data_IF_163653818879
#
_entry.id   IF_163653818879
#
_cell.length_a   1.000
_cell.length_b   1.000
_cell.length_c   1.000
_cell.angle_alpha   90.00
_cell.angle_beta   90.00
_cell.angle_gamma   90.00
#
_symmetry.space_group_name_H-M   'P 1'
#
loop_
_entity.id
_entity.type
_entity.pdbx_description
1 polymer ?
#
# COMPACT_ATOMS: atom_id res chain seq x y z
N UNK A 1 11.13 -10.11 24.42
CA UNK A 1 12.82 -10.83 23.07
C UNK A 1 11.68 -9.90 22.04
N UNK A 2 11.63 -8.89 21.34
CA UNK A 2 11.18 -8.01 20.15
C UNK A 2 11.30 -9.39 19.07
N UNK A 3 10.45 -10.45 18.37
CA UNK A 3 10.94 -10.49 17.05
C UNK A 3 10.57 -9.68 15.95
N UNK A 4 11.38 -9.18 15.16
CA UNK A 4 11.42 -8.46 14.42
C UNK A 4 11.24 -9.56 12.78
N UNK A 5 9.76 -8.89 12.24
CA UNK A 5 10.18 -9.42 10.81
C UNK A 5 10.28 -8.70 9.89
N UNK A 6 11.27 -9.16 9.19
CA UNK A 6 12.24 -8.30 7.79
C UNK A 6 11.17 -8.77 6.65
N UNK A 7 10.92 -7.83 5.46
CA UNK A 7 10.75 -8.46 4.57
C UNK A 7 10.84 -7.68 3.38
N UNK A 8 11.95 -8.26 2.62
CA UNK A 8 12.32 -8.19 1.20
C UNK A 8 11.75 -7.76 0.20
N UNK A 9 11.10 -6.34 -0.32
CA UNK A 9 10.50 -5.72 -1.19
C UNK A 9 11.43 -5.88 -2.54
N UNK A 10 10.63 -6.09 -3.84
CA UNK A 10 11.47 -5.77 -4.96
C UNK A 10 12.03 -4.28 -5.46
N UNK A 11 10.96 -3.70 -4.74
CA UNK A 11 12.09 -2.08 -5.33
C UNK A 11 11.48 -1.53 -3.48
N UNK A 12 12.51 -0.41 -3.91
CA UNK A 12 12.43 0.30 -2.46
C UNK A 12 11.53 1.60 -2.47
N UNK A 13 10.47 1.54 -1.36
CA UNK A 13 9.38 1.81 -1.20
C UNK A 13 10.03 2.77 -0.34
N UNK A 14 9.54 3.99 -0.84
CA UNK A 14 9.73 5.80 0.03
C UNK A 14 8.59 5.79 0.84
N UNK A 15 7.64 5.48 1.02
CA UNK A 15 6.37 5.46 1.91
C UNK A 15 5.90 4.16 1.81
N UNK A 16 4.85 4.13 3.13
CA UNK A 16 4.39 2.83 3.65
C UNK A 16 3.22 2.94 4.64
N UNK A 17 2.40 2.26 4.71
CA UNK A 17 1.11 2.44 5.13
C UNK A 17 0.92 1.10 5.75
N UNK A 18 0.63 0.67 7.16
CA UNK A 18 0.03 -0.84 7.60
C UNK A 18 -1.98 -0.41 7.22
N UNK A 19 -1.84 -2.25 7.22
CA UNK A 19 -3.59 -1.99 7.14
C UNK A 19 -3.75 -1.86 9.07
N UNK A 20 -5.31 -0.81 9.11
CA UNK A 20 -5.39 -1.04 10.21
C UNK A 20 -5.67 -2.17 11.30
N UNK A 21 -5.75 -3.36 10.76
CA UNK A 21 -6.82 -4.40 11.18
C UNK A 21 -5.42 -5.27 10.86
N UNK A 22 -4.07 -5.12 10.70
CA UNK A 22 -2.07 -6.11 10.44
C UNK A 22 -2.13 -6.92 11.27
N UNK A 23 -2.58 -6.80 12.44
CA UNK A 23 -2.29 -7.59 13.61
C UNK A 23 -3.57 -8.74 13.98
N UNK A 24 -4.54 -8.06 13.33
CA UNK A 24 -5.82 -9.97 13.61
C UNK A 24 -5.11 -10.47 12.63
N UNK A 25 -5.72 -11.92 13.26
CA UNK A 25 -5.67 -13.34 12.68
C UNK A 25 -6.63 -13.31 11.36
N UNK A 26 -6.06 -13.51 10.28
CA UNK A 26 -6.71 -13.57 9.23
C UNK A 26 -6.74 -12.76 8.49
N UNK A 27 -6.24 -11.41 8.75
CA UNK A 27 -6.01 -9.93 8.01
C UNK A 27 -5.37 -9.89 7.13
N UNK A 28 -4.92 -11.12 6.45
CA UNK A 28 -3.12 -11.63 5.44
C UNK A 28 -2.23 -10.61 5.50
N UNK A 29 -2.40 -10.22 7.09
CA UNK A 29 -1.57 -9.29 7.32
C UNK A 29 -1.19 -8.02 6.11
N UNK A 30 -1.69 -7.36 5.94
CA UNK A 30 -1.78 -6.50 4.81
C UNK A 30 -0.88 -4.95 4.74
N UNK A 31 -0.19 -4.85 4.02
CA UNK A 31 0.32 -3.41 3.90
C UNK A 31 0.68 -2.72 2.80
N UNK A 32 0.63 -1.44 2.19
CA UNK A 32 1.01 -1.17 1.33
C UNK A 32 1.98 -0.07 1.07
N UNK A 33 3.31 -0.28 0.03
CA UNK A 33 4.24 0.57 -0.37
C UNK A 33 3.94 2.11 -1.74
N UNK A 34 4.64 2.94 -0.96
CA UNK A 34 4.65 3.91 -2.28
C UNK A 34 5.77 3.87 -2.81
N UNK A 35 5.87 3.68 -4.44
CA UNK A 35 6.85 4.57 -5.30
C UNK A 35 6.46 5.49 -6.13
N UNK A 36 6.80 4.93 -7.62
CA UNK A 36 5.91 5.29 -8.94
C UNK A 36 4.40 4.72 -8.60
N UNK A 37 4.00 3.67 -7.97
CA UNK A 37 2.96 2.47 -7.90
C UNK A 37 2.86 2.66 -6.25
N UNK A 38 1.61 2.48 -6.81
CA UNK A 38 1.06 2.47 -4.77
C UNK A 38 1.10 0.27 -5.04
N UNK A 39 1.54 -0.06 -4.39
CA UNK A 39 1.80 -1.56 -4.50
C UNK A 39 1.18 -2.03 -2.78
N UNK A 40 0.01 -2.86 -3.27
CA UNK A 40 -0.59 -4.12 -1.63
C UNK A 40 0.36 -5.13 -1.41
N UNK A 41 1.06 -5.50 -0.62
CA UNK A 41 1.71 -6.61 -0.11
C UNK A 41 0.65 -7.50 1.02
N UNK A 42 0.26 -8.79 0.78
CA UNK A 42 -0.43 -9.54 1.47
C UNK A 42 0.30 -11.09 1.36
N UNK A 43 -0.02 -11.26 2.83
CA UNK A 43 1.04 -12.25 3.36
C UNK A 43 0.36 -13.79 2.99
N UNK A 44 0.96 -14.28 2.47
CA UNK A 44 0.42 -15.71 1.87
C UNK A 44 0.20 -16.55 3.08
N UNK A 45 -0.48 -17.78 2.72
CA UNK A 45 -0.26 -19.40 4.28
C UNK A 45 1.16 -19.30 4.25
N UNK A 46 1.97 -19.57 3.13
CA UNK A 46 3.74 -19.76 3.18
C UNK A 46 4.84 -18.73 4.33
N UNK A 47 3.95 -17.57 4.33
CA UNK A 47 4.52 -16.73 4.93
C UNK A 47 4.73 -15.32 4.55
N UNK A 48 5.40 -16.20 2.87
CA UNK A 48 5.80 -14.63 1.64
C UNK A 48 5.24 -13.72 1.63
N UNK A 49 5.14 -13.00 1.05
CA UNK A 49 4.35 -11.37 0.67
C UNK A 49 4.17 -11.66 -1.30
N UNK A 50 3.15 -11.39 -1.29
CA UNK A 50 2.34 -11.35 -2.91
C UNK A 50 1.96 -9.85 -3.04
N UNK A 51 2.43 -9.75 -3.77
CA UNK A 51 2.84 -7.92 -3.98
C UNK A 51 1.48 -7.77 -5.31
N UNK A 52 0.58 -6.72 -5.30
CA UNK A 52 -0.73 -6.42 -6.30
C UNK A 52 0.12 -4.80 -6.10
N UNK A 53 -0.09 -4.64 -7.62
CA UNK A 53 -0.30 -2.91 -8.12
C UNK A 53 -1.49 -2.51 -7.54
N UNK A 54 -1.97 -1.24 -7.05
CA UNK A 54 -3.38 -0.90 -6.98
C UNK A 54 -3.32 0.38 -7.65
N UNK A 55 -2.21 1.06 -8.08
CA UNK A 55 -2.10 2.32 -9.00
C UNK A 55 -0.59 2.24 -9.29
N UNK A 56 -0.63 2.32 -10.92
CA UNK A 56 0.25 2.59 -11.90
C UNK A 56 0.61 4.06 -11.89
N UNK A 57 1.61 4.74 -11.38
CA UNK A 57 2.28 6.18 -12.21
C UNK A 57 2.52 6.10 -12.90
N UNK A 58 2.67 7.09 -14.11
CA UNK A 58 3.27 7.58 -15.26
C UNK A 58 4.33 8.76 -14.34
N UNK A 59 5.13 8.85 -15.72
CA UNK A 59 6.85 9.98 -15.24
C UNK A 59 5.89 11.20 -14.69
N UNK A 60 5.12 11.86 -15.22
CA UNK A 60 4.49 12.66 -14.90
C UNK A 60 4.05 13.21 -13.25
N UNK A 61 3.78 11.84 -12.86
CA UNK A 61 2.35 11.27 -11.65
C UNK A 61 3.52 11.59 -10.28
N UNK A 62 5.49 11.50 -10.75
CA UNK A 62 6.28 11.32 -9.86
C UNK A 62 6.12 10.42 -9.16
N UNK A 63 6.80 10.89 -7.84
CA UNK A 63 6.78 9.30 -6.61
C UNK A 63 5.69 9.77 -5.72
N UNK A 64 4.95 8.43 -4.79
CA UNK A 64 4.54 8.74 -3.74
C UNK A 64 5.07 9.27 -2.52
N UNK A 65 4.64 10.07 -2.08
CA UNK A 65 5.53 10.49 -1.11
C UNK A 65 4.87 10.27 0.15
N UNK A 66 3.32 10.14 0.66
CA UNK A 66 2.86 10.06 1.39
C UNK A 66 1.78 8.84 1.41
N UNK A 67 1.68 8.46 2.23
CA UNK A 67 0.20 7.55 2.16
C UNK A 67 -0.31 7.23 3.23
N UNK A 68 -1.78 7.35 4.00
CA UNK A 68 -2.61 7.16 4.95
C UNK A 68 -3.30 6.50 4.78
N UNK A 69 -3.45 5.25 5.69
CA UNK A 69 -4.88 4.33 5.33
C UNK A 69 -5.31 4.29 6.53
N UNK A 70 -7.02 4.50 6.70
CA UNK A 70 -8.45 4.68 7.10
C UNK A 70 -9.26 3.39 6.76
N UNK A 71 -9.58 2.59 7.80
CA UNK A 71 -10.51 1.60 7.05
C UNK A 71 -10.11 0.84 5.61
N UNK A 72 -11.33 1.30 4.73
CA UNK A 72 -11.20 0.53 3.48
C UNK A 72 -10.05 1.54 2.78
N UNK A 73 -10.07 2.62 3.12
CA UNK A 73 -9.37 3.62 1.83
C UNK A 73 -8.14 3.72 2.42
N UNK A 74 -7.32 4.11 1.46
CA UNK A 74 -5.93 4.29 1.27
C UNK A 74 -5.86 5.60 0.53
N UNK A 75 -5.30 6.98 0.84
CA UNK A 75 -5.01 8.01 0.55
C UNK A 75 -3.59 8.18 0.30
N UNK A 76 -2.69 8.62 -0.75
CA UNK A 76 -1.60 8.67 -1.03
C UNK A 76 -1.38 9.91 -2.25
N UNK A 77 -0.45 10.67 -1.90
CA UNK A 77 0.12 11.46 -2.61
C UNK A 77 1.14 11.85 -3.13
N UNK A 78 1.25 12.55 -4.63
CA UNK A 78 2.31 12.65 -5.19
C UNK A 78 2.39 13.83 -6.21
N UNK A 79 3.67 13.92 -6.94
CA UNK A 79 3.31 15.23 -7.71
C UNK A 79 2.32 16.35 -8.39
N UNK A 80 0.80 15.14 -8.51
CA UNK A 80 0.10 15.36 -9.40
C UNK A 80 -0.65 15.53 -8.39
N UNK A 81 -0.93 15.64 -6.88
CA UNK A 81 -2.02 15.50 -5.98
C UNK A 81 -2.36 14.40 -5.29
N UNK A 82 -3.46 14.17 -4.58
CA UNK A 82 -3.69 13.50 -3.61
C UNK A 82 -5.05 12.50 -4.21
N UNK A 83 -4.95 11.46 -4.26
CA UNK A 83 -5.90 10.38 -4.53
C UNK A 83 -6.12 9.04 -3.63
N UNK A 84 -7.38 9.42 -3.38
CA UNK A 84 -8.04 8.12 -2.36
C UNK A 84 -8.47 6.78 -3.30
N UNK A 85 -7.85 5.69 -2.88
CA UNK A 85 -8.33 4.18 -3.03
C UNK A 85 -9.03 3.29 -2.68
N UNK A 86 -10.56 3.05 -2.38
CA UNK A 86 -11.04 2.49 -1.94
C UNK A 86 -11.35 0.77 -2.44
N UNK A 87 -11.15 0.46 -1.27
CA UNK A 87 -10.78 -1.12 -1.27
C UNK A 87 -12.01 -2.44 -1.45
N UNK A 88 -12.92 -1.35 -1.16
CA UNK A 88 -14.48 -2.24 -1.33
C UNK A 88 -15.22 -2.20 -2.92
N UNK A 89 -14.86 -0.72 -3.49
CA UNK A 89 -15.60 -0.45 -4.55
C UNK A 89 -14.31 -0.88 -5.87
N UNK A 90 -14.85 -1.25 -7.30
CA UNK A 90 -14.08 -1.18 -8.17
C UNK A 90 -13.73 0.03 -9.04
N UNK A 91 -14.35 1.15 -8.41
CA UNK A 91 -14.03 2.88 -9.03
C UNK A 91 -12.75 3.16 -8.18
N UNK A 92 -11.83 3.47 -8.84
CA UNK A 92 -10.34 3.27 -8.34
C UNK A 92 -9.82 4.70 -7.71
N UNK A 93 -10.00 5.73 -8.06
CA UNK A 93 -9.89 6.99 -7.33
C UNK A 93 -10.69 7.94 -7.74
N UNK A 94 -10.65 9.02 -6.22
CA UNK A 94 -11.37 9.98 -5.97
C UNK A 94 -9.86 10.95 -6.20
N UNK A 95 -9.72 11.97 -6.94
CA UNK A 95 -8.97 12.82 -6.87
C UNK A 95 -9.55 14.04 -5.75
N UNK A 96 -8.79 14.12 -4.53
CA UNK A 96 -9.21 15.41 -3.30
C UNK A 96 -8.16 16.52 -3.39
#
# INVERSE_FOLDING_TARGET
MFNFQVVDLKQAARSVAIAPDFTKRGSGHIFVTGDRNLSLHQRTFFGSYKEKVLYEGMERDGVILQISWHNCFIAFTNDTGTRIYDRLVLNKYFLV
#
